data_IF_079279072603
#
_entry.id   IF_079279072603
#
_cell.length_a   1.000
_cell.length_b   1.000
_cell.length_c   1.000
_cell.angle_alpha   90.00
_cell.angle_beta   90.00
_cell.angle_gamma   90.00
#
_symmetry.space_group_name_H-M   'P 1'
#
loop_
_entity.id
_entity.type
_entity.pdbx_description
1 polymer ?
#
# COMPACT_ATOMS: atom_id res chain seq x y z
N UNK A 1 -26.27 0.09 -3.25
CA UNK A 1 -25.57 0.96 -2.79
C UNK A 1 -24.11 0.68 -3.93
N UNK A 2 -23.39 1.70 -3.93
CA UNK A 2 -22.29 1.66 -5.15
C UNK A 2 -20.84 1.85 -4.43
N UNK A 3 -20.85 0.67 -3.98
CA UNK A 3 -20.20 -0.05 -2.81
C UNK A 3 -18.55 0.15 -3.30
N UNK A 4 -18.19 1.35 -4.05
CA UNK A 4 -16.86 1.21 -4.46
C UNK A 4 -15.76 2.47 -4.38
N UNK A 5 -16.62 2.76 -3.41
CA UNK A 5 -15.95 4.28 -2.75
C UNK A 5 -15.94 4.76 -1.33
N UNK A 6 -15.88 3.33 -1.07
CA UNK A 6 -15.76 3.50 1.01
C UNK A 6 -14.49 2.58 1.85
N UNK A 7 -13.28 2.27 1.58
CA UNK A 7 -12.12 2.51 2.00
C UNK A 7 -12.73 2.59 3.59
N UNK A 8 -13.36 2.15 4.63
CA UNK A 8 -13.53 3.07 5.73
C UNK A 8 -12.47 2.58 6.37
N UNK A 9 -11.18 3.39 5.84
CA UNK A 9 -9.90 3.31 6.79
C UNK A 9 -10.56 3.85 8.14
N UNK A 10 -9.94 3.35 9.09
CA UNK A 10 -10.58 3.87 10.90
C UNK A 10 -9.14 4.27 11.01
N UNK A 11 -9.18 5.72 11.71
CA UNK A 11 -7.75 6.76 12.27
C UNK A 11 -6.96 5.71 12.91
N UNK A 12 -7.70 4.64 13.57
CA UNK A 12 -6.60 3.50 14.14
C UNK A 12 -5.55 2.97 13.55
N UNK A 13 -5.91 2.59 12.45
CA UNK A 13 -5.42 1.74 10.96
C UNK A 13 -4.00 2.72 10.50
N UNK A 14 -3.82 3.68 10.53
CA UNK A 14 -3.07 5.40 10.11
C UNK A 14 -1.57 4.53 10.26
N UNK A 15 -1.76 4.37 12.02
CA UNK A 15 -0.14 4.37 12.29
C UNK A 15 0.35 3.12 11.58
N UNK A 16 -0.29 2.10 11.49
CA UNK A 16 0.27 0.85 11.21
C UNK A 16 0.15 0.49 9.88
N UNK A 17 -0.58 1.52 8.85
CA UNK A 17 -0.87 1.81 7.57
C UNK A 17 0.67 2.34 7.28
N UNK A 18 0.98 3.35 7.91
CA UNK A 18 2.37 4.02 7.51
C UNK A 18 3.65 3.20 7.99
N UNK A 19 3.78 2.51 8.64
CA UNK A 19 4.76 1.46 9.30
C UNK A 19 4.97 0.61 7.72
N UNK A 20 3.78 -0.19 7.43
CA UNK A 20 3.83 -0.70 6.38
C UNK A 20 4.64 0.14 5.33
N UNK A 21 4.08 1.06 4.53
CA UNK A 21 4.76 1.82 3.71
C UNK A 21 5.77 2.71 4.15
N UNK A 22 6.47 2.55 4.89
CA UNK A 22 8.07 2.92 5.39
C UNK A 22 8.71 1.70 5.24
N UNK A 23 8.60 0.21 5.38
CA UNK A 23 9.33 -0.62 5.76
C UNK A 23 8.87 -1.03 3.55
N UNK A 24 8.23 -0.96 2.95
CA UNK A 24 7.85 -0.93 1.80
C UNK A 24 9.08 -0.06 1.36
N UNK A 25 9.18 1.29 1.63
CA UNK A 25 9.95 2.26 1.02
C UNK A 25 11.79 1.51 1.25
N UNK A 26 11.33 1.00 2.57
CA UNK A 26 13.29 0.40 2.76
C UNK A 26 13.68 -0.55 2.24
N UNK A 27 12.63 -1.51 1.65
CA UNK A 27 13.10 -2.88 1.60
C UNK A 27 13.06 -2.38 -0.43
N UNK A 28 12.23 -1.61 -0.94
CA UNK A 28 12.29 -1.25 -2.45
C UNK A 28 13.87 -0.80 -2.50
N UNK A 29 13.96 0.60 -1.55
CA UNK A 29 15.41 1.15 -1.81
C UNK A 29 16.47 0.51 -1.33
N UNK A 30 16.57 -0.85 -0.78
CA UNK A 30 17.17 -1.87 -0.89
C UNK A 30 17.51 -2.54 -1.93
N UNK A 31 16.77 -3.02 -2.81
CA UNK A 31 16.59 -3.61 -3.98
C UNK A 31 17.39 -2.29 -5.19
N UNK A 32 17.22 -1.45 -4.96
CA UNK A 32 18.02 -0.31 -5.77
C UNK A 32 17.22 -0.02 -6.66
N UNK A 33 15.75 -0.12 -6.70
CA UNK A 33 14.73 0.06 -7.47
C UNK A 33 14.20 1.54 -7.11
N UNK A 34 13.43 2.48 -8.14
CA UNK A 34 13.23 3.71 -7.65
C UNK A 34 11.94 3.72 -6.84
N UNK A 35 12.19 4.48 -5.61
CA UNK A 35 10.92 4.69 -5.05
C UNK A 35 9.74 6.04 -5.73
N UNK A 36 8.57 5.12 -6.38
CA UNK A 36 7.51 5.45 -6.52
C UNK A 36 6.65 4.53 -6.48
N UNK A 37 5.43 4.92 -6.91
CA UNK A 37 3.99 4.45 -6.52
C UNK A 37 4.01 3.09 -7.20
N UNK A 38 3.98 2.85 -7.98
CA UNK A 38 4.14 1.89 -9.16
C UNK A 38 5.31 0.81 -8.55
N UNK A 39 6.31 0.80 -8.16
CA UNK A 39 7.17 0.57 -7.54
C UNK A 39 7.05 -0.23 -6.26
N UNK A 40 6.45 0.46 -5.52
CA UNK A 40 6.05 0.49 -3.79
C UNK A 40 4.30 -0.74 -4.22
N UNK A 41 3.56 -0.72 -4.89
CA UNK A 41 2.53 -1.62 -5.51
C UNK A 41 3.24 -2.60 -5.67
N UNK A 42 4.00 -2.62 -6.98
CA UNK A 42 4.21 -3.94 -6.84
C UNK A 42 5.19 -4.78 -5.64
N UNK A 43 5.95 -4.07 -5.09
CA UNK A 43 6.39 -4.54 -4.03
C UNK A 43 5.15 -5.24 -3.00
N UNK A 44 4.58 -4.42 -2.42
CA UNK A 44 3.35 -4.79 -1.77
C UNK A 44 2.71 -5.85 -2.28
N UNK A 45 1.93 -5.71 -3.26
CA UNK A 45 1.35 -6.54 -3.67
C UNK A 45 1.80 -8.27 -4.17
N UNK A 46 3.60 -8.28 -4.56
CA UNK A 46 3.85 -9.60 -4.78
C UNK A 46 4.22 -10.07 -3.08
N UNK A 47 4.44 -9.13 -2.10
CA UNK A 47 4.26 -9.76 -0.51
C UNK A 47 3.37 -10.37 0.15
N UNK A 48 1.93 -9.54 -0.71
CA UNK A 48 0.59 -10.02 0.14
C UNK A 48 0.70 -11.58 0.40
N UNK A 49 1.19 -12.52 -0.46
CA UNK A 49 0.98 -14.06 -0.20
C UNK A 49 1.16 -14.61 0.71
N UNK A 50 2.48 -13.76 1.28
CA UNK A 50 3.28 -14.39 2.64
C UNK A 50 2.33 -14.07 4.17
N UNK A 51 2.81 -15.50 4.78
CA UNK A 51 1.81 -15.68 5.79
C UNK A 51 1.52 -14.52 6.76
N UNK A 52 3.05 -14.07 6.97
CA UNK A 52 3.08 -12.88 7.88
C UNK A 52 2.51 -11.40 7.45
N UNK A 53 2.09 -11.67 6.07
CA UNK A 53 1.73 -10.34 5.65
C UNK A 53 0.26 -10.57 5.13
N UNK A 54 -0.22 -12.05 5.09
CA UNK A 54 -1.82 -12.35 5.31
C UNK A 54 -2.44 -12.26 6.65
N UNK A 55 -1.41 -11.73 7.55
CA UNK A 55 -2.20 -11.80 9.25
C UNK A 55 -2.71 -10.19 8.95
N UNK A 56 -1.87 -9.78 8.20
CA UNK A 56 -2.14 -8.06 7.84
C UNK A 56 -2.66 -7.52 6.93
N UNK A 57 -3.91 -8.24 6.44
CA UNK A 57 -4.46 -8.28 5.09
C UNK A 57 -5.32 -6.76 5.20
N UNK A 58 -5.95 -6.61 6.03
CA UNK A 58 -6.87 -5.18 6.17
C UNK A 58 -5.96 -4.09 6.17
N UNK A 59 -4.57 -3.85 6.27
CA UNK A 59 -3.83 -3.23 6.53
C UNK A 59 -3.17 -2.94 5.49
N UNK A 60 -2.89 -3.92 4.37
CA UNK A 60 -2.65 -3.81 3.46
C UNK A 60 -3.49 -3.74 2.21
N UNK A 61 -4.19 -4.11 2.14
CA UNK A 61 -5.51 -3.53 1.42
C UNK A 61 -5.56 -2.06 1.55
N UNK A 62 -5.85 -1.38 2.96
CA UNK A 62 -5.46 0.03 3.12
C UNK A 62 -4.22 0.41 2.28
N UNK A 63 -2.87 -0.19 2.39
CA UNK A 63 -1.64 0.37 2.29
C UNK A 63 -2.20 0.62 0.82
N UNK A 64 -2.46 -0.33 -0.26
CA UNK A 64 -2.76 -0.63 -1.58
C UNK A 64 -4.11 0.42 -2.29
N UNK A 65 -4.73 0.65 -1.26
CA UNK A 65 -5.76 1.60 -1.67
C UNK A 65 -4.81 3.15 -1.87
N UNK A 66 -4.27 3.54 -0.44
CA UNK A 66 -3.69 4.55 -0.19
C UNK A 66 -3.09 4.98 -1.81
N UNK A 67 -1.76 4.16 -2.28
CA UNK A 67 -1.11 4.11 -3.35
C UNK A 67 -1.74 4.57 -4.43
N UNK A 68 -2.91 3.75 -5.10
CA UNK A 68 -3.87 3.11 -6.10
C UNK A 68 -4.37 4.78 -6.17
N UNK A 69 -4.92 5.71 -5.22
CA UNK A 69 -5.39 7.02 -5.11
C UNK A 69 -4.85 7.43 -5.66
N UNK A 70 -3.30 7.38 -4.87
CA UNK A 70 -2.08 8.63 -5.20
C UNK A 70 -1.94 8.38 -6.47
N UNK A 71 -1.63 7.25 -7.29
CA UNK A 71 -1.16 7.21 -8.82
C UNK A 71 -2.57 7.73 -9.69
N UNK A 72 -3.82 7.55 -9.07
CA UNK A 72 -4.65 7.93 -10.27
C UNK A 72 -4.93 9.86 -10.05
N UNK A 73 -5.03 10.24 -8.75
CA UNK A 73 -4.69 11.85 -8.55
C UNK A 73 -3.54 12.24 -9.00
N UNK A 74 -2.52 11.89 -9.12
CA UNK A 74 -0.76 12.73 -9.42
C UNK A 74 -0.42 11.70 -10.66
N UNK A 75 -0.78 10.66 -11.29
CA UNK A 75 -0.45 9.87 -12.29
C UNK A 75 -0.97 10.03 -13.94
N UNK A 76 -1.98 10.78 -13.85
CA UNK A 76 -2.71 11.80 -15.03
C UNK A 76 -1.11 12.19 -15.72
N UNK A 77 -0.73 11.50 -16.87
CA UNK A 77 -0.05 12.69 -17.85
C UNK A 77 -0.95 13.56 -18.71
#
# INVERSE_FOLDING_TARGET
MKSKDTLKWFPSQLPKVRIILGDAVVEVAKQGRPINTRTLLDYIEGNIKTKAWLDNKELLQTAVSVLKENQDMNGKI
#
